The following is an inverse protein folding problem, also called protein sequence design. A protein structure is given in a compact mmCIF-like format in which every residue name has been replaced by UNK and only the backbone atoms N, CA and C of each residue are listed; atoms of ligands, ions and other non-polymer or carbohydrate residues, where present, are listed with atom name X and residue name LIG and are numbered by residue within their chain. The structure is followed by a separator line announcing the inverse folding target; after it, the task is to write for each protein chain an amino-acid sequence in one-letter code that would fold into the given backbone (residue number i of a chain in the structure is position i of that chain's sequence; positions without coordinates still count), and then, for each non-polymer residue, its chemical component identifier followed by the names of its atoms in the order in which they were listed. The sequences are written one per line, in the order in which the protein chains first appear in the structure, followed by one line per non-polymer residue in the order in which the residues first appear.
data_IF_722168558865
#
_entry.id   IF_722168558865
#
_cell.length_a   1.000
_cell.length_b   1.000
_cell.length_c   1.000
_cell.angle_alpha   90.00
_cell.angle_beta   90.00
_cell.angle_gamma   90.00
#
_symmetry.space_group_name_H-M   'P 1'
#
loop_
_entity.id
_entity.type
_entity.pdbx_description
1 polymer ?
#
# COMPACT_ATOMS: atom_id res chain seq x y z
N UNK A 1 5.80 -6.05 17.39
CA UNK A 1 6.28 -6.02 16.37
C UNK A 1 5.15 -6.88 15.47
N UNK A 2 4.22 -5.52 14.72
CA UNK A 2 3.36 -7.04 13.88
C UNK A 2 3.55 -7.05 12.13
N UNK A 3 3.33 -7.94 12.09
CA UNK A 3 3.11 -8.74 10.42
C UNK A 3 1.83 -8.74 9.38
N UNK A 4 1.79 -8.53 8.89
CA UNK A 4 0.53 -8.76 7.98
C UNK A 4 1.62 -8.85 7.04
N UNK A 5 1.04 -10.14 5.62
CA UNK A 5 1.49 -10.29 4.66
C UNK A 5 0.32 -10.58 3.59
N UNK A 6 -0.17 -10.17 2.31
CA UNK A 6 -1.34 -10.40 1.23
C UNK A 6 -0.23 -10.83 0.25
N UNK A 7 -1.25 -11.28 -0.62
CA UNK A 7 -1.32 -11.52 -2.17
C UNK A 7 -1.88 -10.29 -2.87
N UNK A 8 -1.37 -9.42 -3.68
CA UNK A 8 -1.58 -8.71 -4.37
C UNK A 8 -1.23 -8.80 -5.91
N UNK A 9 -2.69 -8.19 -6.58
CA UNK A 9 -2.30 -8.44 -8.20
C UNK A 9 -1.70 -7.01 -8.98
N UNK A 10 -0.86 -6.62 -9.45
CA UNK A 10 -0.31 -5.53 -10.08
C UNK A 10 -1.05 -5.35 -11.59
N UNK A 11 -1.71 -4.27 -11.76
CA UNK A 11 -2.33 -4.05 -12.74
C UNK A 11 -1.67 -3.55 -14.14
N UNK A 12 -0.45 -3.44 -14.04
CA UNK A 12 0.59 -3.32 -15.39
C UNK A 12 1.35 -4.40 -15.70
N UNK A 13 0.97 -5.59 -14.81
CA UNK A 13 1.77 -6.89 -15.20
C UNK A 13 0.65 -8.01 -14.68
N UNK A 14 -0.43 -8.08 -15.86
CA UNK A 14 -1.41 -9.30 -15.29
C UNK A 14 -0.62 -10.65 -15.44
N UNK A 15 -1.34 -11.49 -14.47
CA UNK A 15 -0.13 -12.58 -14.56
C UNK A 15 0.81 -13.05 -13.43
N UNK A 16 1.15 -12.15 -13.25
CA UNK A 16 2.39 -12.09 -12.10
C UNK A 16 1.88 -11.73 -10.45
N UNK A 17 1.63 -13.00 -9.34
CA UNK A 17 1.34 -12.70 -8.30
C UNK A 17 2.64 -11.94 -7.72
N UNK A 18 2.33 -10.34 -6.73
CA UNK A 18 3.09 -9.86 -6.06
C UNK A 18 2.46 -10.24 -4.67
N UNK A 19 3.58 -10.17 -3.63
CA UNK A 19 3.49 -10.49 -2.05
C UNK A 19 3.82 -9.21 -1.44
N UNK A 20 2.79 -8.48 -1.03
CA UNK A 20 2.78 -7.44 0.01
C UNK A 20 2.94 -7.77 1.33
N UNK A 21 4.45 -7.26 1.55
CA UNK A 21 4.67 -7.62 3.60
C UNK A 21 4.85 -6.15 4.44
N UNK A 22 3.75 -6.33 5.12
CA UNK A 22 3.85 -4.96 5.79
C UNK A 22 4.04 -5.36 7.41
N UNK A 23 4.94 -4.35 8.04
CA UNK A 23 5.51 -4.33 9.25
C UNK A 23 5.73 -3.17 9.96
N UNK A 24 5.35 -3.13 10.94
CA UNK A 24 4.45 -2.42 11.97
C UNK A 24 5.01 -2.51 13.54
N UNK A 25 4.64 -1.77 14.23
CA UNK A 25 5.01 -0.90 15.64
C UNK A 25 3.97 -0.62 16.42
N UNK A 26 3.28 -1.20 17.04
CA UNK A 26 2.58 -0.47 18.41
C UNK A 26 1.31 -1.19 17.91
N UNK A 27 0.05 -0.57 17.91
CA UNK A 27 -1.51 -1.11 17.64
C UNK A 27 -1.98 -0.79 16.62
N UNK A 28 -1.01 0.38 15.38
CA UNK A 28 -1.84 0.61 14.47
C UNK A 28 -0.39 1.28 13.78
N UNK A 29 -0.84 0.97 12.25
CA UNK A 29 -0.29 1.71 10.77
C UNK A 29 0.09 3.61 11.12
N UNK A 30 -0.16 3.96 12.06
CA UNK A 30 -0.55 5.37 12.31
C UNK A 30 0.39 6.24 12.80
N UNK A 31 1.42 5.28 13.18
CA UNK A 31 3.06 5.26 13.98
C UNK A 31 4.05 4.98 13.00
N UNK A 32 4.13 4.89 12.11
CA UNK A 32 4.89 4.85 10.54
C UNK A 32 4.86 2.93 10.46
N UNK A 33 5.23 2.55 9.32
CA UNK A 33 5.37 1.27 8.98
C UNK A 33 6.30 0.80 7.68
N UNK A 34 6.55 -0.37 7.72
CA UNK A 34 7.61 -0.52 6.65
C UNK A 34 7.02 -1.68 5.71
N UNK A 35 6.88 -1.70 4.46
CA UNK A 35 6.64 -2.14 3.60
C UNK A 35 7.78 -2.72 2.64
N UNK A 36 7.69 -4.25 2.34
CA UNK A 36 8.28 -5.32 1.68
C UNK A 36 7.28 -5.72 0.16
N UNK A 37 7.54 -5.60 -0.93
CA UNK A 37 6.77 -5.98 -2.15
C UNK A 37 7.78 -7.30 -2.78
N UNK A 38 7.56 -8.35 -2.90
CA UNK A 38 8.32 -9.57 -3.87
C UNK A 38 7.47 -9.85 -4.70
N UNK A 39 7.77 -10.23 -6.07
CA UNK A 39 7.36 -11.51 -7.01
C UNK A 39 8.00 -13.00 -7.06
N UNK A 40 8.74 -12.99 -5.90
CA UNK A 40 9.26 -14.21 -5.58
C UNK A 40 11.13 -14.08 -6.34
N UNK A 41 11.33 -13.48 -7.10
CA UNK A 41 12.72 -12.90 -8.01
C UNK A 41 13.26 -11.98 -7.16
N UNK A 42 12.36 -10.86 -7.42
CA UNK A 42 13.33 -9.49 -6.66
C UNK A 42 12.44 -9.14 -5.24
N UNK A 43 12.94 -8.29 -4.54
CA UNK A 43 12.60 -7.92 -3.37
C UNK A 43 12.85 -6.15 -3.41
N UNK A 44 11.58 -5.49 -3.31
CA UNK A 44 11.71 -3.83 -3.13
C UNK A 44 11.01 -3.46 -1.76
N UNK A 45 12.00 -2.66 -0.89
CA UNK A 45 11.21 -2.29 0.34
C UNK A 45 11.32 -0.95 0.84
N UNK A 46 10.82 -0.17 1.59
CA UNK A 46 10.10 1.02 1.95
C UNK A 46 9.24 1.59 3.30
N UNK A 47 9.46 2.71 3.21
CA UNK A 47 9.01 2.99 4.60
C UNK A 47 7.78 4.25 4.18
N UNK A 48 6.58 3.35 4.86
CA UNK A 48 5.36 4.29 5.13
C UNK A 48 5.92 5.91 5.50
N UNK A 49 4.92 6.53 4.69
CA UNK A 49 5.33 7.82 5.25
C UNK A 49 4.58 8.02 6.64
N UNK A 50 5.60 8.19 7.85
CA UNK A 50 5.38 9.06 9.08
C UNK A 50 4.27 9.73 9.79
N UNK A 51 3.71 10.54 8.85
CA UNK A 51 2.94 11.78 9.07
C UNK A 51 1.59 11.24 8.45
N UNK A 52 0.48 10.52 8.77
CA UNK A 52 -0.34 10.09 8.48
C UNK A 52 -1.53 11.64 8.05
N UNK A 53 -1.05 12.66 8.76
CA UNK A 53 -1.70 14.45 8.98
C UNK A 53 -1.96 14.84 7.87
N UNK A 54 -0.88 15.34 7.11
CA UNK A 54 -0.84 16.15 6.19
C UNK A 54 -1.63 15.89 4.96
N UNK A 55 -2.00 14.19 4.87
CA UNK A 55 -2.65 13.46 3.43
C UNK A 55 -4.02 13.27 4.13
N UNK A 56 -4.24 13.08 5.34
CA UNK A 56 -5.77 12.72 5.88
C UNK A 56 -5.79 14.70 5.55
N UNK A 57 -5.82 15.67 5.84
CA UNK A 57 -6.13 16.80 5.71
C UNK A 57 -6.49 17.18 4.25
N UNK A 58 -5.47 16.79 2.89
CA UNK A 58 -5.51 17.12 1.73
C UNK A 58 -6.82 15.68 1.43
N UNK A 59 -6.96 15.30 1.73
CA UNK A 59 -8.44 13.71 1.29
C UNK A 59 -9.60 14.63 2.50
N UNK A 60 -9.39 15.70 2.84
CA UNK A 60 -10.72 15.44 3.77
C UNK A 60 -11.25 14.42 4.87
N UNK A 61 -10.19 13.76 5.42
CA UNK A 61 -10.74 12.64 6.23
C UNK A 61 -10.17 13.10 7.38
N UNK A 62 -10.56 12.16 8.24
CA UNK A 62 -9.98 12.05 9.52
C UNK A 62 -8.84 11.06 9.89
N UNK A 63 -7.60 11.46 10.44
CA UNK A 63 -6.88 10.32 11.02
C UNK A 63 -7.13 8.96 11.08
N UNK A 64 -8.10 8.67 11.55
CA UNK A 64 -8.56 7.42 12.32
C UNK A 64 -9.19 6.64 11.10
N UNK A 65 -10.09 7.05 10.41
CA UNK A 65 -10.70 6.79 8.98
C UNK A 65 -9.38 6.75 7.70
N UNK A 66 -8.22 7.48 7.86
CA UNK A 66 -7.59 7.12 7.30
C UNK A 66 -6.30 6.06 7.35
N UNK A 67 -6.14 5.77 8.65
CA UNK A 67 -5.28 4.69 9.38
C UNK A 67 -6.00 3.40 9.24
N UNK A 68 -7.29 3.24 9.21
CA UNK A 68 -8.26 2.48 9.30
C UNK A 68 -8.07 1.81 7.75
N UNK A 69 -8.21 2.75 6.50
CA UNK A 69 -8.01 2.73 5.46
C UNK A 69 -7.05 1.83 5.11
N UNK A 70 -5.66 2.15 5.23
CA UNK A 70 -4.66 1.80 5.48
C UNK A 70 -4.76 0.35 5.60
N UNK A 71 -4.80 0.30 7.20
CA UNK A 71 -4.82 -1.10 7.80
C UNK A 71 -5.76 -2.19 6.70
N UNK A 72 -6.72 -1.76 5.79
CA UNK A 72 -7.55 -2.48 4.88
C UNK A 72 -6.69 -3.15 3.98
N UNK A 73 -6.19 -1.83 3.25
CA UNK A 73 -5.70 -1.86 2.09
C UNK A 73 -4.27 -2.80 1.91
N UNK A 74 -3.62 -2.49 2.95
CA UNK A 74 -1.92 -3.52 3.17
C UNK A 74 -2.30 -4.78 3.99
N UNK A 75 -2.60 -4.51 5.41
CA UNK A 75 -3.26 -5.42 6.23
C UNK A 75 -3.72 -6.48 5.60
N UNK A 76 -5.11 -6.46 4.58
CA UNK A 76 -5.97 -7.52 4.25
C UNK A 76 -7.11 -7.34 5.08
N UNK A 77 -7.05 -6.71 5.88
CA UNK A 77 -9.11 -6.84 6.49
C UNK A 77 -9.64 -6.73 5.41
N UNK A 78 -9.53 -6.68 3.98
CA UNK A 78 -11.01 -6.35 2.79
C UNK A 78 -10.19 -8.05 2.12
N UNK A 79 -11.28 -8.14 0.72
CA UNK A 79 -11.13 -8.92 -0.20
C UNK A 79 -10.29 -8.55 -0.97
N UNK A 80 -9.29 -9.27 -1.76
CA UNK A 80 -8.40 -8.75 -2.63
C UNK A 80 -8.49 -7.94 -3.86
N UNK A 81 -9.98 -8.18 -4.20
CA UNK A 81 -10.65 -7.45 -5.05
C UNK A 81 -11.08 -5.86 -4.89
N UNK A 82 -10.99 -5.69 -3.73
CA UNK A 82 -11.31 -4.20 -2.88
C UNK A 82 -10.78 -3.41 -3.52
N UNK A 83 -9.49 -3.57 -3.96
CA UNK A 83 -8.46 -2.38 -4.36
C UNK A 83 -7.02 -2.77 -5.61
N UNK A 84 -6.85 -1.90 -6.34
CA UNK A 84 -6.07 -2.10 -7.22
C UNK A 84 -5.00 -1.60 -7.00
N UNK A 85 -3.56 -2.66 -7.05
CA UNK A 85 -2.50 -1.92 -7.32
C UNK A 85 -1.79 -1.95 -8.15
N UNK A 86 -1.01 -1.05 -8.61
CA UNK A 86 0.05 -0.67 -9.57
C UNK A 86 1.97 -0.17 -9.29
N UNK A 87 2.25 -0.35 -10.12
CA UNK A 87 3.74 -0.19 -10.11
C UNK A 87 4.21 0.70 -11.18
N UNK A 88 5.01 1.70 -10.58
CA UNK A 88 5.20 2.70 -11.63
C UNK A 88 6.86 2.88 -11.61
N UNK A 89 7.66 2.61 -12.70
CA UNK A 89 9.16 3.05 -12.44
C UNK A 89 9.49 4.64 -11.79
N UNK A 90 10.39 4.93 -11.03
CA UNK A 90 11.05 6.55 -10.77
C UNK A 90 12.05 6.42 -10.95
N UNK A 91 12.58 7.57 -12.45
CA UNK A 91 13.48 7.81 -12.76
C UNK A 91 14.54 8.47 -11.71
N UNK A 92 15.94 7.98 -11.53
CA UNK A 92 16.73 7.19 -12.17
C UNK A 92 17.13 5.84 -11.40
N UNK A 93 15.80 4.58 -11.84
CA UNK A 93 15.95 4.03 -11.90
C UNK A 93 15.97 2.22 -11.15
N UNK A 94 16.00 2.47 -10.01
CA UNK A 94 15.84 1.82 -8.87
C UNK A 94 14.81 1.77 -7.99
N UNK A 95 14.29 2.80 -7.67
CA UNK A 95 13.15 2.83 -7.05
C UNK A 95 11.73 2.87 -8.03
N UNK A 96 10.63 2.18 -7.06
CA UNK A 96 9.59 1.63 -7.96
C UNK A 96 8.43 2.82 -7.11
N UNK A 97 7.32 2.95 -7.50
CA UNK A 97 5.95 3.45 -6.57
C UNK A 97 5.13 2.57 -6.78
N UNK A 98 4.80 1.89 -5.63
CA UNK A 98 3.35 1.05 -5.15
C UNK A 98 2.27 2.16 -5.29
N UNK A 99 1.40 2.08 -6.21
CA UNK A 99 0.40 2.73 -6.00
C UNK A 99 -1.00 1.99 -5.80
N UNK A 100 -2.05 2.16 -4.40
CA UNK A 100 -3.17 1.45 -4.48
C UNK A 100 -4.49 2.25 -4.42
N UNK A 101 -5.35 1.94 -5.24
CA UNK A 101 -6.62 2.51 -5.28
C UNK A 101 -7.44 1.46 -4.99
N UNK A 102 -8.53 2.29 -3.97
CA UNK A 102 -9.40 1.61 -3.63
C UNK A 102 -10.95 1.44 -4.70
N UNK A 103 -10.89 0.00 -5.41
CA UNK A 103 -12.68 -0.04 -6.05
C UNK A 103 -13.68 -0.14 -5.58
N UNK A 104 -13.84 0.52 -5.90
CA UNK A 104 -16.08 0.45 -5.53
C UNK A 104 -16.72 -0.30 -6.33
N UNK A 105 -17.19 -1.28 -5.93
CA UNK A 105 -18.00 -2.19 -6.48
C UNK A 105 -19.01 -1.33 -6.42
N UNK A 106 -19.95 -1.32 -7.21
CA UNK A 106 -21.28 -0.38 -7.93
C UNK A 106 -21.52 0.83 -7.76
N UNK A 107 -21.94 1.63 -8.60
CA UNK A 107 -22.15 2.62 -8.43
C UNK A 107 -23.41 3.64 -7.21
N UNK A 108 -22.54 3.59 -6.27
CA UNK A 108 -23.50 4.20 -5.41
C UNK A 108 -22.42 5.14 -4.46
N UNK A 109 -22.20 6.62 -5.84
CA UNK A 109 -21.22 7.57 -5.05
C UNK A 109 -21.94 8.52 -3.72
N UNK A 110 -21.59 8.14 -2.73
CA UNK A 110 -21.52 8.13 -1.31
C UNK A 110 -21.18 9.76 -1.31
N UNK A 111 -21.23 10.89 -1.19
CA UNK A 111 -20.02 12.07 -1.50
C UNK A 111 -19.03 11.96 -0.83
N UNK A 112 -19.15 10.79 0.29
CA UNK A 112 -17.82 10.32 1.02
C UNK A 112 -16.83 9.11 0.44
N UNK A 113 -17.06 9.01 -0.36
CA UNK A 113 -16.35 8.10 -1.06
C UNK A 113 -14.78 8.63 -1.61
N UNK A 114 -14.23 8.95 -0.91
CA UNK A 114 -12.49 9.03 -0.98
C UNK A 114 -12.14 7.98 -2.17
N UNK A 115 -11.72 8.38 -3.63
CA UNK A 115 -10.65 7.15 -4.02
C UNK A 115 -9.14 7.57 -3.05
N UNK A 116 -8.42 6.78 -2.58
CA UNK A 116 -7.31 6.59 -1.90
C UNK A 116 -6.48 6.27 -3.01
N UNK A 117 -5.60 7.85 -3.35
CA UNK A 117 -4.35 7.42 -4.38
C UNK A 117 -3.16 7.45 -3.18
N UNK A 118 -2.41 6.16 -3.16
CA UNK A 118 -1.41 6.22 -2.07
C UNK A 118 -0.42 6.04 -2.75
N UNK A 119 0.55 6.88 -2.97
CA UNK A 119 1.95 6.21 -3.57
C UNK A 119 3.08 6.07 -2.20
N UNK A 120 3.55 4.34 -2.33
CA UNK A 120 5.16 4.11 -1.51
C UNK A 120 5.91 4.19 -2.45
N UNK A 121 6.59 5.09 -2.03
CA UNK A 121 8.05 4.37 -2.54
C UNK A 121 8.72 3.69 -2.22
N UNK A 122 9.53 2.57 -2.91
CA UNK A 122 9.71 1.19 -2.52
C UNK A 122 11.03 1.35 -3.13
N UNK A 123 12.14 0.95 -2.69
CA UNK A 123 13.72 0.44 -3.69
C UNK A 123 13.88 -0.67 -3.89
N UNK A 124 14.50 -1.14 -4.41
CA UNK A 124 15.42 -2.50 -4.84
C UNK A 124 15.95 -3.05 -3.61
N UNK A 125 16.19 -3.72 -3.22
CA UNK A 125 16.97 -4.31 -1.95
C UNK A 125 17.57 -5.10 -2.28
N UNK A 126 18.49 -5.17 -2.58
CA UNK A 126 19.92 -5.57 -2.81
C UNK A 126 20.74 -6.88 -2.06
N UNK A 127 19.82 -6.97 -0.96
CA UNK A 127 20.28 -7.96 -0.16
C UNK A 127 18.88 -8.63 0.77
N UNK A 128 18.42 -9.70 -0.57
CA UNK A 128 17.51 -10.48 -0.19
C UNK A 128 18.39 -11.87 0.64
N UNK A 129 18.72 -11.42 1.68
CA UNK A 129 18.96 -13.01 2.65
C UNK A 129 17.73 -12.94 3.64
N UNK A 130 17.12 -13.94 3.11
CA UNK A 130 15.89 -14.47 3.79
C UNK A 130 16.11 -15.17 4.92
#
# INVERSE_FOLDING_TARGET
MNTAVREIHISSKPGSSYFLRVDWEGRSLASGFRVLLTDGQDAWSGEGEDDPRGEAEELEMTREKYVQDLERALAGAEPPDSYSFSLSPEPPGRSVTLTYEKMQKEISVSPDAAIIFRHICVTESQNVHL
#
